data_IF_802310700749
#
_entry.id   IF_802310700749
#
_cell.length_a   1.000
_cell.length_b   1.000
_cell.length_c   1.000
_cell.angle_alpha   90.00
_cell.angle_beta   90.00
_cell.angle_gamma   90.00
#
_symmetry.space_group_name_H-M   'P 1'
#
loop_
_entity.id
_entity.type
_entity.pdbx_description
1 polymer ?
#
# COMPACT_ATOMS: atom_id res chain seq x y z
N UNK A 1 30.33 -26.94 -13.87
CA UNK A 1 29.26 -26.97 -15.08
C UNK A 1 28.49 -27.12 -14.12
N UNK A 2 27.43 -26.91 -13.09
CA UNK A 2 25.94 -26.88 -12.95
C UNK A 2 25.37 -26.40 -13.63
N UNK A 3 24.68 -27.17 -14.50
CA UNK A 3 23.19 -26.29 -15.31
C UNK A 3 22.02 -26.35 -14.77
N UNK A 4 21.55 -25.17 -14.56
CA UNK A 4 19.86 -24.88 -14.75
C UNK A 4 19.43 -23.91 -13.76
N UNK A 5 17.97 -23.49 -13.66
CA UNK A 5 17.00 -22.73 -12.60
C UNK A 5 17.54 -22.56 -11.24
N UNK A 6 18.96 -23.72 -10.83
CA UNK A 6 18.95 -24.05 -9.32
C UNK A 6 20.56 -23.73 -9.10
N UNK A 7 20.72 -22.62 -9.71
CA UNK A 7 22.09 -22.14 -9.66
C UNK A 7 21.77 -20.95 -9.08
N UNK A 8 21.70 -21.24 -7.61
CA UNK A 8 21.68 -20.15 -6.84
C UNK A 8 22.58 -18.98 -6.49
N UNK A 9 23.97 -19.50 -6.61
CA UNK A 9 24.85 -18.11 -6.49
C UNK A 9 24.49 -17.08 -8.08
N UNK A 10 24.53 -18.12 -9.09
CA UNK A 10 24.43 -17.51 -10.44
C UNK A 10 22.77 -16.34 -10.23
N UNK A 11 21.72 -16.94 -9.64
CA UNK A 11 20.84 -16.12 -9.40
C UNK A 11 21.04 -14.82 -8.41
N UNK A 12 21.42 -15.39 -7.22
CA UNK A 12 21.67 -14.01 -6.25
C UNK A 12 22.60 -13.17 -6.64
N UNK A 13 23.59 -13.22 -7.58
CA UNK A 13 24.57 -12.17 -8.05
C UNK A 13 24.17 -11.47 -8.96
N UNK A 14 23.61 -12.12 -9.91
CA UNK A 14 22.39 -11.71 -10.98
C UNK A 14 21.46 -10.56 -10.34
N UNK A 15 20.48 -11.17 -9.11
CA UNK A 15 19.61 -10.36 -7.92
C UNK A 15 20.34 -9.13 -7.41
N UNK A 16 21.49 -8.96 -7.59
CA UNK A 16 22.25 -8.39 -6.29
C UNK A 16 23.23 -7.20 -6.98
N UNK A 17 23.08 -8.13 -8.50
CA UNK A 17 23.86 -6.53 -9.30
C UNK A 17 22.72 -5.96 -9.64
N UNK A 18 21.45 -6.43 -10.30
CA UNK A 18 19.98 -5.77 -10.38
C UNK A 18 19.55 -4.84 -9.33
N UNK A 19 19.99 -5.14 -8.03
CA UNK A 19 19.36 -4.33 -7.26
C UNK A 19 20.50 -3.48 -6.91
N UNK A 20 21.76 -3.24 -7.61
CA UNK A 20 22.76 -2.13 -7.50
C UNK A 20 22.65 -1.37 -8.77
N UNK A 21 21.76 -1.83 -9.45
CA UNK A 21 21.86 -0.91 -10.76
C UNK A 21 20.61 0.55 -10.15
N UNK A 22 21.36 1.49 -10.27
CA UNK A 22 20.89 2.71 -9.90
C UNK A 22 19.15 3.26 -10.82
N UNK A 23 19.04 2.75 -12.21
CA UNK A 23 17.67 3.27 -12.73
C UNK A 23 16.92 2.35 -11.73
N UNK A 24 17.07 1.02 -12.17
CA UNK A 24 16.59 -0.63 -11.01
C UNK A 24 16.05 0.25 -9.43
N UNK A 25 16.97 1.15 -9.12
CA UNK A 25 16.85 1.20 -7.59
C UNK A 25 15.73 2.74 -8.17
N UNK A 26 15.82 3.47 -9.21
CA UNK A 26 14.92 4.77 -8.95
C UNK A 26 13.87 4.28 -9.30
N UNK A 27 13.69 3.60 -10.47
CA UNK A 27 12.26 2.70 -10.72
C UNK A 27 11.32 2.36 -9.35
N UNK A 28 12.09 1.63 -8.80
CA UNK A 28 11.46 1.26 -7.43
C UNK A 28 11.08 2.09 -6.54
N UNK A 29 11.88 3.12 -6.11
CA UNK A 29 11.90 4.09 -5.35
C UNK A 29 10.76 4.55 -5.50
N UNK A 30 10.29 4.87 -7.31
CA UNK A 30 9.02 5.87 -7.43
C UNK A 30 7.95 5.15 -7.67
N UNK A 31 8.20 3.27 -7.87
CA UNK A 31 6.78 2.97 -7.99
C UNK A 31 6.21 2.24 -7.05
N UNK A 32 6.70 2.02 -6.07
CA UNK A 32 6.63 1.87 -4.59
C UNK A 32 5.11 2.09 -3.94
N UNK A 33 5.20 3.28 -4.33
CA UNK A 33 4.57 4.30 -3.28
C UNK A 33 3.01 4.29 -4.49
N UNK A 34 3.07 4.65 -5.31
CA UNK A 34 1.77 4.60 -6.07
C UNK A 34 1.11 2.83 -6.05
N UNK A 35 1.93 2.03 -6.23
CA UNK A 35 1.22 1.11 -6.16
C UNK A 35 0.78 0.47 -4.61
N UNK A 36 1.54 0.62 -3.16
CA UNK A 36 0.76 0.77 -2.66
C UNK A 36 0.04 1.36 -1.99
N UNK A 37 -0.47 2.79 -2.52
CA UNK A 37 -1.46 3.80 -2.60
C UNK A 37 -2.65 3.32 -2.91
N UNK A 38 -2.81 2.74 -4.54
CA UNK A 38 -3.66 2.09 -4.86
C UNK A 38 -4.33 0.93 -4.36
N UNK A 39 -3.08 0.09 -3.89
CA UNK A 39 -3.61 -1.40 -2.74
C UNK A 39 -4.30 -0.46 -1.85
N UNK A 40 -3.58 0.56 -0.75
CA UNK A 40 -4.66 1.15 0.29
C UNK A 40 -5.99 1.74 -0.25
N UNK A 41 -6.46 2.20 -1.23
CA UNK A 41 -7.81 2.61 -1.70
C UNK A 41 -8.65 1.23 -1.98
N UNK A 42 -8.30 -0.06 -2.71
CA UNK A 42 -9.09 -0.85 -3.10
C UNK A 42 -9.22 -1.29 -1.27
N UNK A 43 -8.27 -1.10 -0.56
CA UNK A 43 -8.62 -1.97 0.66
C UNK A 43 -9.57 -1.08 1.83
N UNK A 44 -9.62 -0.07 1.28
CA UNK A 44 -10.50 0.94 2.45
C UNK A 44 -11.96 0.62 1.75
N UNK A 45 -12.44 -0.27 1.00
CA UNK A 45 -13.57 -0.43 1.07
C UNK A 45 -14.01 -2.34 1.45
N UNK A 46 -12.92 -2.51 2.13
CA UNK A 46 -13.01 -3.61 3.56
C UNK A 46 -14.10 -3.54 4.30
N UNK A 47 -14.86 -4.47 4.82
CA UNK A 47 -15.74 -4.58 6.07
C UNK A 47 -14.54 -4.06 7.22
N UNK A 48 -15.03 -3.49 8.21
CA UNK A 48 -14.59 -2.77 9.37
C UNK A 48 -14.07 -4.34 10.19
N UNK A 49 -12.92 -3.76 10.97
CA UNK A 49 -12.33 -4.92 11.12
C UNK A 49 -12.10 -4.39 13.20
N UNK A 50 -12.55 -3.41 13.02
CA UNK A 50 -12.04 -2.68 14.14
C UNK A 50 -12.41 -1.28 14.49
N UNK A 51 -13.68 -0.90 15.53
CA UNK A 51 -14.05 0.62 15.69
C UNK A 51 -13.12 1.25 17.23
N UNK A 52 -12.57 2.04 16.73
CA UNK A 52 -11.70 2.91 17.59
C UNK A 52 -12.15 4.20 17.98
N UNK A 53 -12.37 4.50 19.21
CA UNK A 53 -13.09 6.02 19.45
C UNK A 53 -12.46 7.15 18.77
N UNK A 54 -11.23 7.26 18.82
CA UNK A 54 -9.70 8.11 18.34
C UNK A 54 -9.75 7.83 17.02
N UNK A 55 -9.33 6.67 16.74
CA UNK A 55 -9.63 6.45 14.80
C UNK A 55 -10.41 6.14 13.99
N UNK A 56 -11.77 5.95 14.26
CA UNK A 56 -12.74 5.61 13.72
C UNK A 56 -12.45 4.25 13.20
N UNK A 57 -13.03 4.14 11.89
CA UNK A 57 -13.24 2.25 11.54
C UNK A 57 -11.76 1.98 10.92
N UNK A 58 -11.40 0.88 11.74
CA UNK A 58 -10.19 0.78 10.75
C UNK A 58 -10.66 -0.47 10.42
N UNK A 59 -10.22 -0.70 8.97
CA UNK A 59 -10.11 -2.04 7.98
C UNK A 59 -8.93 -2.55 7.36
N UNK A 60 -8.73 -3.06 6.50
CA UNK A 60 -7.70 -4.30 6.23
C UNK A 60 -6.71 -3.18 5.56
N UNK A 61 -6.80 -1.67 5.45
CA UNK A 61 -6.23 -0.66 4.64
C UNK A 61 -5.15 -0.14 5.91
N UNK A 62 -5.73 -0.01 7.47
CA UNK A 62 -5.03 0.12 8.17
C UNK A 62 -3.80 -0.68 8.74
N UNK A 63 -4.37 -1.53 8.92
CA UNK A 63 -3.83 -3.53 9.47
C UNK A 63 -2.58 -3.41 8.29
N UNK A 64 -2.80 -3.38 6.64
CA UNK A 64 -1.54 -3.30 5.79
C UNK A 64 -0.76 -2.29 5.84
N UNK A 65 -1.45 -0.79 6.15
CA UNK A 65 -0.32 0.29 5.97
C UNK A 65 0.77 0.15 7.62
N UNK A 66 0.08 -0.25 8.70
CA UNK A 66 0.65 -0.43 9.93
C UNK A 66 2.01 -1.57 9.66
N UNK A 67 1.65 -2.27 8.99
CA UNK A 67 2.43 -3.77 8.50
C UNK A 67 3.51 -3.07 7.84
N UNK A 68 3.72 -2.22 7.04
CA UNK A 68 4.57 -1.94 6.12
C UNK A 68 5.19 -0.92 7.14
N UNK A 69 4.68 -0.01 7.83
CA UNK A 69 5.24 1.43 8.82
C UNK A 69 6.58 0.94 9.37
N UNK A 70 6.01 -0.51 10.40
CA UNK A 70 6.54 -1.23 11.06
C UNK A 70 7.83 -1.62 10.40
N UNK A 71 7.51 -2.44 9.61
CA UNK A 71 8.54 -3.16 8.29
C UNK A 71 9.87 -2.21 8.55
N UNK A 72 9.56 -1.23 7.60
CA UNK A 72 10.22 -0.07 7.32
C UNK A 72 11.09 0.13 8.32
N UNK A 73 10.31 0.61 9.78
CA UNK A 73 11.40 1.27 10.75
C UNK A 73 12.00 0.07 11.10
N UNK A 74 11.60 -1.63 11.12
CA UNK A 74 12.40 -2.47 11.93
C UNK A 74 13.77 -2.70 10.38
N UNK A 75 13.70 -1.91 9.45
CA UNK A 75 14.13 -2.50 9.05
C UNK A 75 16.01 -1.30 9.00
N UNK A 76 15.70 -0.42 9.09
CA UNK A 76 16.01 0.92 9.81
C UNK A 76 15.62 1.88 9.96
N UNK A 77 15.78 2.31 11.39
CA UNK A 77 15.55 3.34 12.21
C UNK A 77 15.47 4.82 11.19
N UNK A 78 16.23 5.27 10.79
CA UNK A 78 16.53 6.39 10.28
C UNK A 78 15.62 6.52 8.92
N UNK A 79 15.96 5.98 8.11
CA UNK A 79 15.24 5.61 6.44
C UNK A 79 14.26 5.07 6.40
N UNK A 80 13.98 3.74 7.41
CA UNK A 80 12.48 3.63 8.00
C UNK A 80 11.67 4.29 8.40
N UNK A 81 11.85 5.17 9.01
CA UNK A 81 10.89 6.94 9.68
C UNK A 81 10.31 7.57 8.70
N UNK A 82 11.10 7.33 6.90
CA UNK A 82 10.44 8.56 6.62
C UNK A 82 9.68 7.22 5.81
N UNK A 83 9.82 6.32 5.33
CA UNK A 83 9.11 5.25 4.51
C UNK A 83 7.79 4.85 5.93
N UNK A 84 7.70 4.73 6.45
CA UNK A 84 6.89 4.43 8.25
C UNK A 84 5.62 5.86 7.70
N UNK A 85 6.57 7.61 7.37
CA UNK A 85 5.62 8.28 7.41
C UNK A 85 4.79 8.53 5.84
N UNK A 86 5.76 8.21 4.87
CA UNK A 86 5.08 7.88 3.78
C UNK A 86 3.81 6.95 3.54
N UNK A 87 3.83 5.62 4.70
CA UNK A 87 2.61 4.78 4.45
C UNK A 87 1.54 5.33 5.06
N UNK A 88 1.71 6.16 6.45
CA UNK A 88 1.16 6.67 7.12
C UNK A 88 0.38 7.50 6.28
N UNK A 89 0.69 8.40 5.75
CA UNK A 89 0.31 9.82 4.93
C UNK A 89 -0.61 8.98 3.45
N UNK A 90 -0.22 7.94 2.98
CA UNK A 90 -0.87 7.51 1.76
C UNK A 90 -2.23 6.58 2.47
N UNK A 91 -1.55 5.99 3.61
CA UNK A 91 -3.36 5.48 4.27
C UNK A 91 -4.23 6.64 4.38
N UNK A 92 -3.65 8.14 5.21
CA UNK A 92 -5.35 9.01 5.40
C UNK A 92 -5.07 9.54 3.93
N UNK A 93 -4.69 9.48 2.79
CA UNK A 93 -4.95 9.93 1.70
C UNK A 93 -5.62 9.65 0.87
N UNK A 94 -5.68 7.76 1.59
CA UNK A 94 -6.65 6.80 0.78
C UNK A 94 -7.64 6.55 1.20
N UNK A 95 -8.10 6.95 2.49
CA UNK A 95 -9.15 6.94 3.13
C UNK A 95 -10.19 8.18 2.53
N UNK A 96 -9.50 9.26 2.47
CA UNK A 96 -10.04 10.87 2.15
C UNK A 96 -10.45 10.44 0.52
N UNK A 97 -9.78 9.49 -0.20
CA UNK A 97 -9.87 9.59 -1.37
C UNK A 97 -11.27 8.70 -1.37
N UNK A 98 -11.26 7.28 -0.70
CA UNK A 98 -12.15 6.63 -0.73
C UNK A 98 -13.71 6.80 -0.16
N UNK A 99 -13.90 8.26 0.82
CA UNK A 99 -14.93 8.61 1.26
C UNK A 99 -15.09 9.40 0.19
N UNK A 100 -14.33 10.43 -0.87
CA UNK A 100 -15.43 11.13 -1.77
C UNK A 100 -15.49 9.99 -3.05
N UNK A 101 -14.79 9.21 -2.70
CA UNK A 101 -15.43 8.13 -3.99
C UNK A 101 -16.86 7.41 -3.38
N UNK A 102 -16.91 6.81 -2.24
CA UNK A 102 -17.80 6.42 -1.68
C UNK A 102 -19.00 7.26 -1.45
N UNK A 103 -18.88 8.58 -1.34
CA UNK A 103 -20.00 9.65 -1.55
C UNK A 103 -20.69 9.98 -3.10
N UNK A 104 -19.70 9.76 -3.85
CA UNK A 104 -20.26 9.64 -5.49
C UNK A 104 -20.52 8.41 -6.31
N UNK A 105 -20.60 7.24 -5.48
CA UNK A 105 -21.01 6.60 -5.49
C UNK A 105 -22.41 6.12 -5.25
N UNK A 106 -22.73 6.60 -4.01
CA UNK A 106 -23.95 6.34 -2.95
C UNK A 106 -24.85 7.14 -3.11
N UNK A 107 -24.48 8.20 -3.95
CA UNK A 107 -25.62 9.14 -4.41
C UNK A 107 -26.22 9.34 -5.22
N UNK A 108 -25.85 8.62 -6.43
CA UNK A 108 -26.16 7.61 -7.93
C UNK A 108 -26.86 6.63 -7.81
N UNK A 109 -26.43 5.94 -6.68
CA UNK A 109 -27.39 4.29 -6.51
C UNK A 109 -28.50 4.77 -5.32
N UNK A 110 -28.42 6.34 -4.59
CA UNK A 110 -29.37 6.38 -3.72
C UNK A 110 -30.37 7.15 -4.87
N UNK A 111 -29.96 8.02 -5.04
CA UNK A 111 -30.99 8.84 -6.66
C UNK A 111 -32.05 7.37 -7.70
N UNK A 112 -31.20 6.56 -8.04
CA UNK A 112 -31.71 5.44 -8.87
C UNK A 112 -32.89 4.54 -7.99
N UNK A 113 -32.28 4.68 -6.89
CA UNK A 113 -33.37 3.83 -5.67
C UNK A 113 -34.30 4.28 -6.10
N UNK A 114 -34.63 5.67 -5.24
CA UNK A 114 -35.67 6.62 -4.89
C UNK A 114 -36.38 6.71 -6.76
N UNK A 115 -36.09 6.84 -7.62
CA UNK A 115 -36.39 7.31 -8.95
C UNK A 115 -37.34 5.90 -8.85
N UNK A 116 -37.16 4.91 -8.70
CA UNK A 116 -37.41 3.13 -9.14
C UNK A 116 -38.56 2.70 -8.19
N UNK A 117 -38.59 4.09 -7.04
CA UNK A 117 -39.83 3.73 -6.05
C UNK A 117 -40.84 4.38 -5.81
#
# INVERSE_FOLDING_TARGET
>A
MGRGVFDLEKHFAFYGAYHSDPTNVLIHVLFVWPIFYTSLVLFQFTPPLLHLPLLGVLNLAFVFALTYALFYVLMDPKAGSLGALLCFLCWIGSDLLAHRLGFSLGWKVRFLVLIFS
#
